data_IF_468037971961
#
_entry.id   IF_468037971961
#
_cell.length_a   1.000
_cell.length_b   1.000
_cell.length_c   1.000
_cell.angle_alpha   90.00
_cell.angle_beta   90.00
_cell.angle_gamma   90.00
#
_symmetry.space_group_name_H-M   'P 1'
#
loop_
_entity.id
_entity.type
_entity.pdbx_description
1 polymer ?
#
# COMPACT_ATOMS: atom_id res chain seq x y z
N UNK A 1 -17.32 -0.51 -24.15
CA UNK A 1 -15.58 -0.04 -24.12
C UNK A 1 -14.18 -0.63 -23.32
N UNK A 2 -13.83 -1.12 -23.42
CA UNK A 2 -12.77 -1.51 -22.80
C UNK A 2 -11.73 -0.14 -22.49
N UNK A 3 -11.52 -0.19 -20.91
CA UNK A 3 -10.62 0.30 -20.69
C UNK A 3 -9.28 -0.11 -20.71
N UNK A 4 -8.72 0.42 -21.24
CA UNK A 4 -7.39 -0.25 -21.43
C UNK A 4 -6.53 0.35 -20.24
N UNK A 5 -6.05 -1.12 -19.21
CA UNK A 5 -5.18 -1.05 -18.29
C UNK A 5 -4.52 -0.31 -18.54
N UNK A 6 -4.37 1.42 -18.67
CA UNK A 6 -2.83 2.70 -18.47
C UNK A 6 -2.22 1.85 -17.07
N UNK A 7 -1.22 0.65 -17.52
CA UNK A 7 -0.40 0.31 -16.20
C UNK A 7 0.32 1.81 -15.99
N UNK A 8 -0.27 2.04 -14.76
CA UNK A 8 1.01 3.38 -13.76
C UNK A 8 2.18 2.93 -13.77
N UNK A 9 2.83 2.79 -15.37
CA UNK A 9 4.11 2.54 -15.56
C UNK A 9 5.00 3.03 -14.37
N UNK A 10 5.35 2.92 -13.50
CA UNK A 10 6.00 3.02 -12.53
C UNK A 10 7.44 2.87 -12.95
N UNK A 11 8.30 3.48 -13.00
CA UNK A 11 9.74 3.89 -13.59
C UNK A 11 10.57 2.72 -13.17
N UNK A 12 10.85 1.53 -14.30
CA UNK A 12 11.89 0.40 -13.62
C UNK A 12 12.48 0.71 -12.43
N UNK A 13 13.05 2.26 -12.34
CA UNK A 13 14.03 2.41 -11.88
C UNK A 13 13.68 2.46 -10.31
N UNK A 14 12.33 2.26 -9.95
CA UNK A 14 12.10 1.47 -8.40
C UNK A 14 11.64 0.13 -8.46
N UNK A 15 12.02 -0.35 -9.60
CA UNK A 15 11.60 -2.10 -9.46
C UNK A 15 12.93 -3.23 -8.79
N UNK A 16 14.06 -2.16 -8.65
CA UNK A 16 15.00 -3.00 -7.92
C UNK A 16 14.56 -3.56 -6.04
N UNK A 17 14.67 -4.50 -6.00
CA UNK A 17 14.67 -5.02 -4.34
C UNK A 17 12.89 -4.53 -4.26
N UNK A 18 12.08 -4.75 -4.68
CA UNK A 18 10.44 -4.58 -4.21
C UNK A 18 10.01 -6.18 -3.79
N UNK A 19 8.69 -6.25 -3.29
CA UNK A 19 7.94 -7.18 -3.23
C UNK A 19 7.43 -7.75 -4.12
N UNK A 20 6.93 -8.98 -4.10
CA UNK A 20 6.35 -9.39 -4.60
C UNK A 20 4.52 -9.51 -5.09
N UNK A 21 4.32 -8.80 -3.75
CA UNK A 21 3.00 -8.43 -3.55
C UNK A 21 2.99 -6.84 -3.81
N UNK A 22 3.80 -5.93 -4.19
CA UNK A 22 3.81 -4.81 -4.76
C UNK A 22 2.55 -4.70 -5.93
N UNK A 23 2.59 -5.44 -7.11
CA UNK A 23 1.61 -5.08 -7.92
C UNK A 23 -0.03 -5.69 -7.40
N UNK A 24 -0.21 -6.74 -6.37
CA UNK A 24 -1.01 -6.53 -5.44
C UNK A 24 -1.94 -5.44 -5.15
N UNK A 25 -0.51 -4.36 -4.26
CA UNK A 25 -1.28 -3.65 -3.68
C UNK A 25 -1.38 -2.39 -4.42
N UNK A 26 -0.71 -2.56 -5.49
CA UNK A 26 -0.67 -0.92 -6.82
C UNK A 26 -2.40 -1.20 -7.46
N UNK A 27 -2.76 -2.38 -7.60
CA UNK A 27 -3.84 -3.05 -8.27
C UNK A 27 -5.25 -2.44 -7.10
N UNK A 28 -4.89 -2.61 -5.71
CA UNK A 28 -6.26 -1.98 -4.89
C UNK A 28 -6.04 -0.26 -4.86
N UNK A 29 -4.69 0.10 -4.78
CA UNK A 29 -4.76 1.80 -4.68
C UNK A 29 -5.21 2.40 -6.41
N UNK A 30 -5.11 1.28 -7.04
CA UNK A 30 -5.71 1.70 -8.44
C UNK A 30 -7.50 1.57 -8.71
N UNK A 31 -7.98 0.71 -8.05
CA UNK A 31 -9.25 0.23 -7.62
C UNK A 31 -9.89 1.90 -7.22
N UNK A 32 -9.50 2.33 -6.71
CA UNK A 32 -9.88 3.49 -5.86
C UNK A 32 -9.62 5.21 -5.94
N UNK A 33 -9.20 4.99 -7.34
CA UNK A 33 -8.45 5.76 -8.08
C UNK A 33 -7.04 7.02 -7.38
N UNK A 34 -6.27 5.69 -6.85
CA UNK A 34 -5.02 6.26 -5.73
C UNK A 34 -3.84 5.64 -6.56
N UNK A 35 -2.90 6.92 -6.47
CA UNK A 35 -1.55 6.36 -7.05
C UNK A 35 -0.38 6.96 -5.47
N UNK A 36 0.57 6.60 -6.31
CA UNK A 36 1.94 7.17 -5.60
C UNK A 36 2.54 7.78 -6.77
N UNK A 37 2.55 9.04 -6.57
CA UNK A 37 3.19 9.80 -7.80
C UNK A 37 4.94 10.16 -7.39
N UNK A 38 5.14 10.37 -8.61
CA UNK A 38 6.92 10.66 -8.88
C UNK A 38 8.05 11.26 -7.91
N UNK A 39 7.01 12.59 -7.83
CA UNK A 39 7.60 13.71 -7.02
C UNK A 39 7.59 13.39 -5.60
N UNK A 40 6.47 12.32 -4.98
CA UNK A 40 6.52 11.86 -4.04
C UNK A 40 7.80 11.22 -3.07
N UNK A 41 8.04 10.18 -4.31
CA UNK A 41 8.92 9.34 -3.73
C UNK A 41 10.35 10.59 -4.08
N UNK A 42 10.81 11.67 -4.69
CA UNK A 42 11.80 11.85 -5.06
C UNK A 42 11.97 13.33 -3.67
N UNK A 43 11.11 13.90 -2.55
CA UNK A 43 11.17 14.69 -1.70
C UNK A 43 11.71 13.39 -0.89
N UNK A 44 11.00 11.90 -0.39
CA UNK A 44 11.50 11.89 0.59
C UNK A 44 12.90 11.36 0.22
N UNK A 45 12.93 10.96 -0.89
CA UNK A 45 14.60 10.80 -1.73
C UNK A 45 15.69 11.81 -1.30
N UNK A 46 15.06 13.09 -1.52
CA UNK A 46 15.66 14.33 -1.54
C UNK A 46 16.51 14.10 0.11
N UNK A 47 15.40 13.80 1.16
CA UNK A 47 15.66 14.28 2.76
C UNK A 47 17.00 13.27 3.32
N UNK A 48 16.95 12.14 1.98
CA UNK A 48 17.99 11.02 2.76
C UNK A 48 19.31 12.01 2.94
N UNK A 49 20.12 11.35 3.90
CA UNK A 49 21.97 11.44 4.46
C UNK A 49 22.63 10.88 3.37
N UNK A 50 21.68 9.39 3.13
CA UNK A 50 22.25 8.24 2.38
C UNK A 50 21.61 8.20 1.37
N UNK A 51 22.37 7.33 0.29
CA UNK A 51 21.68 7.14 -1.28
C UNK A 51 20.59 6.18 -0.82
N UNK A 52 19.40 6.44 -0.48
CA UNK A 52 17.83 5.66 -0.18
C UNK A 52 18.25 4.39 -1.23
N UNK A 53 17.52 3.19 -1.15
CA UNK A 53 16.69 2.24 -1.74
C UNK A 53 15.02 2.86 -2.41
N UNK A 54 15.15 3.55 -3.28
CA UNK A 54 13.76 4.11 -4.05
C UNK A 54 12.58 3.30 -3.70
N UNK A 55 13.12 1.48 -3.93
CA UNK A 55 12.20 0.91 -3.96
C UNK A 55 11.61 0.85 -2.75
N UNK A 56 12.34 0.78 -1.71
CA UNK A 56 11.93 0.74 -0.53
C UNK A 56 11.16 2.18 -0.06
N UNK A 57 11.29 3.54 -0.68
CA UNK A 57 10.23 4.20 -0.62
C UNK A 57 8.96 4.14 -0.94
N UNK A 58 9.07 3.96 -2.21
CA UNK A 58 7.80 3.23 -3.42
C UNK A 58 7.22 3.21 -2.31
N UNK A 59 7.62 1.35 -2.20
CA UNK A 59 6.71 0.12 -1.30
C UNK A 59 6.35 0.96 0.09
N UNK A 60 7.01 1.79 0.49
CA UNK A 60 6.25 2.37 1.82
C UNK A 60 5.34 3.20 1.91
N UNK A 61 5.51 3.96 0.54
CA UNK A 61 4.20 5.35 0.34
C UNK A 61 2.76 4.01 0.04
N UNK A 62 3.20 3.32 -0.76
CA UNK A 62 2.21 2.43 -1.24
C UNK A 62 1.79 1.69 -0.13
N UNK A 63 2.33 1.10 0.97
CA UNK A 63 1.49 0.31 2.26
C UNK A 63 0.77 1.87 3.01
N UNK A 64 2.15 3.06 3.13
CA UNK A 64 0.73 4.03 4.13
C UNK A 64 -0.32 4.19 3.43
N UNK A 65 -0.49 4.83 2.07
CA UNK A 65 -1.78 4.51 1.17
C UNK A 65 -2.76 3.74 1.37
N UNK A 66 -2.32 2.61 1.75
CA UNK A 66 -3.04 0.91 1.48
C UNK A 66 -3.99 1.21 3.05
N UNK A 67 -2.89 1.52 3.93
CA UNK A 67 -3.53 1.70 5.46
C UNK A 67 -4.41 2.70 6.05
N UNK A 68 -4.12 3.91 5.43
CA UNK A 68 -5.13 5.78 5.31
C UNK A 68 -6.51 4.83 4.76
N UNK A 69 -6.09 4.67 3.77
CA UNK A 69 -7.87 4.33 2.76
C UNK A 69 -8.41 2.73 3.25
N UNK A 70 -8.09 1.93 4.02
CA UNK A 70 -8.24 0.90 5.04
C UNK A 70 -9.11 1.33 6.07
N UNK A 71 -8.49 1.99 6.51
CA UNK A 71 -9.12 3.06 8.06
C UNK A 71 -10.13 3.84 7.83
N UNK A 72 -10.36 4.69 6.34
CA UNK A 72 -11.48 5.56 5.17
C UNK A 72 -12.55 4.61 5.45
N UNK A 73 -12.16 3.40 5.06
CA UNK A 73 -13.34 2.61 4.42
C UNK A 73 -13.83 2.12 5.36
N UNK A 74 -13.32 1.60 6.77
CA UNK A 74 -13.94 1.08 7.98
C UNK A 74 -14.81 2.49 8.70
N UNK A 75 -14.64 3.47 8.07
CA UNK A 75 -15.17 4.62 9.22
C UNK A 75 -14.38 4.94 10.45
N UNK A 76 -12.75 4.57 10.85
CA UNK A 76 -11.70 4.71 11.99
C UNK A 76 -11.17 5.46 11.89
N UNK A 77 -10.65 5.89 12.84
CA UNK A 77 -9.43 7.27 12.64
C UNK A 77 -8.00 5.65 12.99
N UNK A 78 -6.80 6.07 11.96
CA UNK A 78 -5.46 5.15 11.97
C UNK A 78 -5.07 5.00 13.43
N UNK A 79 -5.00 5.60 14.85
CA UNK A 79 -4.90 4.45 15.59
C UNK A 79 -5.54 4.07 16.72
N UNK A 80 -6.73 3.63 16.19
CA UNK A 80 -8.03 2.87 16.60
C UNK A 80 -7.38 1.18 16.75
N UNK A 81 -7.20 1.21 18.38
CA UNK A 81 -6.82 0.31 18.86
C UNK A 81 -7.47 -1.47 18.50
N UNK A 82 -8.81 -1.19 18.12
CA UNK A 82 -9.60 -2.07 17.71
C UNK A 82 -9.00 -3.01 16.65
N UNK A 83 -8.04 -2.31 15.44
CA UNK A 83 -7.56 -2.70 14.66
C UNK A 83 -5.76 -2.96 14.48
N UNK A 84 -5.48 -4.36 14.45
CA UNK A 84 -4.10 -4.46 14.53
C UNK A 84 -3.32 -4.34 13.13
N UNK A 85 -3.18 -3.14 12.85
CA UNK A 85 -1.73 -2.71 11.71
C UNK A 85 -0.80 -3.34 11.51
N UNK A 86 0.11 -4.10 10.97
CA UNK A 86 1.81 -4.45 11.16
C UNK A 86 2.03 -4.33 9.70
N UNK A 87 2.89 -2.94 9.59
CA UNK A 87 3.56 -2.91 8.13
C UNK A 87 5.16 -3.13 8.33
N UNK A 88 6.01 -3.63 7.25
CA UNK A 88 6.94 -4.22 7.11
C UNK A 88 7.48 -3.45 5.48
N UNK A 89 8.82 -2.74 5.41
CA UNK A 89 9.45 -2.63 4.39
C UNK A 89 10.86 -2.92 4.09
N UNK A 90 11.23 -4.07 3.08
CA UNK A 90 12.50 -3.59 3.00
C UNK A 90 12.78 -4.32 1.45
N UNK A 91 14.20 -4.69 0.98
CA UNK A 91 14.62 -4.63 -0.38
C UNK A 91 14.18 -6.14 -0.67
N UNK A 92 13.91 -7.29 0.36
CA UNK A 92 14.05 -8.92 0.13
C UNK A 92 12.37 -9.05 0.99
N UNK A 93 11.53 -8.16 1.92
CA UNK A 93 10.68 -8.62 2.42
C UNK A 93 9.85 -7.58 2.81
N UNK A 94 8.51 -7.15 2.60
CA UNK A 94 7.74 -6.01 2.89
C UNK A 94 5.84 -6.98 2.95
N UNK A 95 5.57 -6.41 4.05
CA UNK A 95 4.46 -6.85 4.58
C UNK A 95 3.46 -5.66 4.90
N UNK A 96 2.21 -6.12 4.75
CA UNK A 96 0.76 -5.48 4.43
C UNK A 96 -0.08 -6.20 5.62
N UNK A 97 -0.27 -6.07 6.66
CA UNK A 97 -0.80 -7.04 7.22
C UNK A 97 -2.24 -6.75 8.14
N UNK A 98 -3.19 -6.74 8.50
CA UNK A 98 -4.65 -6.22 9.42
C UNK A 98 -4.86 -7.72 10.02
N UNK A 99 -4.81 -7.55 11.46
CA UNK A 99 -5.17 -8.24 11.84
C UNK A 99 -4.71 -9.84 11.96
N UNK A 100 -3.41 -9.67 11.69
CA UNK A 100 -2.57 -10.91 11.53
C UNK A 100 -2.42 -11.36 9.81
N UNK A 101 -3.51 -10.92 9.39
CA UNK A 101 -3.68 -11.69 7.78
C UNK A 101 -2.93 -10.67 7.08
N UNK A 102 -2.14 -11.41 5.89
CA UNK A 102 -1.79 -10.09 5.00
C UNK A 102 -2.50 -10.12 4.20
N UNK A 103 -2.44 -8.58 3.40
CA UNK A 103 -3.59 -8.11 2.78
C UNK A 103 -2.44 -7.67 1.16
N UNK A 104 -2.84 -8.64 0.37
CA UNK A 104 -1.86 -8.71 -0.62
C UNK A 104 -2.91 -8.37 -2.22
N UNK A 105 -4.43 -8.61 -2.07
CA UNK A 105 -5.11 -8.35 -3.33
C UNK A 105 -6.40 -7.84 -2.79
N UNK A 106 -6.77 -7.11 -3.56
CA UNK A 106 -8.45 -6.15 -3.43
C UNK A 106 -9.56 -7.42 -2.60
N UNK A 107 -9.63 -8.83 -3.23
CA UNK A 107 -10.68 -9.32 -2.47
C UNK A 107 -10.71 -9.55 -1.26
N UNK A 108 -8.91 -9.81 -0.75
CA UNK A 108 -8.49 -9.88 0.74
C UNK A 108 -8.36 -8.92 1.16
N UNK A 109 -8.93 -7.02 0.52
CA UNK A 109 -8.85 -5.96 1.28
C UNK A 109 -10.46 -5.79 1.42
N UNK A 110 -10.79 -5.91 0.73
CA UNK A 110 -12.42 -5.68 0.60
C UNK A 110 -13.06 -6.66 1.21
N UNK A 111 -12.52 -8.23 1.25
CA UNK A 111 -13.42 -9.24 2.63
C UNK A 111 -12.87 -8.56 4.18
N UNK A 112 -11.62 -8.14 3.99
CA UNK A 112 -11.30 -7.62 5.52
C UNK A 112 -11.52 -6.54 6.20
N UNK A 113 -11.97 -5.49 4.72
CA UNK A 113 -13.18 -4.12 5.64
C UNK A 113 -14.34 -4.45 5.50
N UNK A 114 -15.48 -5.70 4.99
CA UNK A 114 -16.29 -5.76 5.52
C UNK A 114 -16.60 -6.98 6.66
N UNK A 115 -15.59 -7.23 7.30
CA UNK A 115 -15.41 -8.49 8.27
C UNK A 115 -15.12 -7.28 9.30
N UNK A 116 -14.64 -6.39 8.99
CA UNK A 116 -14.36 -5.33 10.32
C UNK A 116 -15.72 -4.84 10.62
N UNK A 117 -16.15 -4.26 9.40
CA UNK A 117 -17.45 -3.29 9.38
C UNK A 117 -18.62 -4.40 10.52
N UNK A 118 -18.37 -5.43 10.35
CA UNK A 118 -19.92 -6.46 10.39
C UNK A 118 -19.31 -6.52 11.78
N UNK A 119 -18.21 -6.32 12.98
CA UNK A 119 -18.12 -5.99 14.14
C UNK A 119 -18.49 -4.94 14.54
N UNK A 120 -18.43 -3.81 14.44
CA UNK A 120 -18.41 -2.36 14.99
C UNK A 120 -19.84 -2.00 14.98
N UNK A 121 -21.05 -3.05 14.50
CA UNK A 121 -22.32 -3.41 14.73
C UNK A 121 -22.58 -4.03 16.33
#
# INVERSE_FOLDING_TARGET
MYYQKTYNTIPRLYMGGVSENLAGWEDILFHFDVSIEDDEVWEIARGCKEIPHLGNIYQSLVIGRLESLFFEHIGLEEDNERVKVFTFVNDFDSHFCIDGEAINTLDAFMAKVEEIKSTLH
#
